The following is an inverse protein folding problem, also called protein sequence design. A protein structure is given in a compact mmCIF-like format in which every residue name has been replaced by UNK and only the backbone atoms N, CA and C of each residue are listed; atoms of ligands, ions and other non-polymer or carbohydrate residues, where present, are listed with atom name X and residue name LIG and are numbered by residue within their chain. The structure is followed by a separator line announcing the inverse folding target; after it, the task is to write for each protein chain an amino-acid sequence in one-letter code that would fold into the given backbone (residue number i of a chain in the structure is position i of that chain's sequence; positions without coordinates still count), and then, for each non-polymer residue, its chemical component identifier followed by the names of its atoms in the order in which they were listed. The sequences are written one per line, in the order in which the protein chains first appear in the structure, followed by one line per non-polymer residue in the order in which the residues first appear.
data_IF_287141076309
#
_entry.id   IF_287141076309
#
_cell.length_a   1.000
_cell.length_b   1.000
_cell.length_c   1.000
_cell.angle_alpha   90.00
_cell.angle_beta   90.00
_cell.angle_gamma   90.00
#
_symmetry.space_group_name_H-M   'P 1'
#
loop_
_entity.id
_entity.type
_entity.pdbx_description
1 polymer ?
#
# COMPACT_ATOMS: atom_id res chain seq x y z
N UNK A 1 -10.37 15.55 35.19
CA UNK A 1 -11.33 14.73 34.52
C UNK A 1 -10.76 13.71 33.20
N UNK A 2 -10.45 12.82 33.02
CA UNK A 2 -9.15 11.84 32.60
C UNK A 2 -9.81 11.53 31.56
N UNK A 3 -9.76 12.22 29.86
CA UNK A 3 -10.00 11.28 28.93
C UNK A 3 -9.06 10.24 28.64
N UNK A 4 -10.05 8.67 28.88
CA UNK A 4 -9.96 7.37 28.26
C UNK A 4 -9.46 7.60 26.78
N UNK A 5 -8.61 7.12 26.48
CA UNK A 5 -8.21 6.49 25.25
C UNK A 5 -8.90 5.52 24.91
N UNK A 6 -10.40 4.83 25.08
CA UNK A 6 -10.63 3.80 24.45
C UNK A 6 -9.82 3.58 23.26
N UNK A 7 -8.89 2.24 23.19
CA UNK A 7 -8.37 1.80 22.28
C UNK A 7 -9.87 0.85 21.83
N UNK A 8 -10.57 1.04 20.60
CA UNK A 8 -11.25 -0.05 20.44
C UNK A 8 -10.38 -0.66 19.34
N UNK A 9 -10.78 -2.00 19.84
CA UNK A 9 -9.91 -3.45 19.76
C UNK A 9 -10.50 -2.70 17.87
N UNK A 10 -9.31 -3.29 16.86
CA UNK A 10 -9.18 -3.56 15.54
C UNK A 10 -9.35 -4.56 14.86
N UNK A 11 -11.07 -4.96 15.46
CA UNK A 11 -11.41 -6.49 15.10
C UNK A 11 -11.70 -6.02 13.16
N UNK A 12 -11.39 -6.68 12.10
CA UNK A 12 -11.87 -6.20 11.00
C UNK A 12 -13.76 -6.06 11.03
N UNK A 13 -14.11 -5.83 9.77
CA UNK A 13 -15.67 -6.06 10.04
C UNK A 13 -16.06 -7.65 9.31
N UNK A 14 -16.91 -8.11 9.10
CA UNK A 14 -17.40 -9.26 8.54
C UNK A 14 -17.26 -9.18 6.83
N UNK A 15 -17.63 -7.71 6.50
CA UNK A 15 -17.26 -7.42 5.14
C UNK A 15 -16.06 -7.19 4.58
N UNK A 16 -15.17 -6.68 5.75
CA UNK A 16 -13.82 -6.65 5.20
C UNK A 16 -12.88 -8.09 5.49
N UNK A 17 -13.35 -9.24 6.28
CA UNK A 17 -12.95 -10.14 5.89
C UNK A 17 -13.35 -11.35 4.91
N UNK A 18 -14.44 -10.92 4.27
CA UNK A 18 -15.10 -11.61 3.24
C UNK A 18 -14.45 -10.75 2.41
N UNK A 19 -13.90 -9.65 1.88
CA UNK A 19 -13.63 -9.43 0.86
C UNK A 19 -11.77 -10.02 0.78
N UNK A 20 -11.02 -9.72 2.05
CA UNK A 20 -10.21 -9.97 2.59
C UNK A 20 -9.27 -11.99 2.17
N UNK A 21 -10.93 -12.78 2.09
CA UNK A 21 -11.03 -14.39 2.03
C UNK A 21 -10.56 -14.48 0.41
N UNK A 22 -11.74 -13.43 -0.60
CA UNK A 22 -11.78 -13.43 -1.78
C UNK A 22 -10.89 -13.16 -2.23
N UNK A 23 -9.53 -12.61 -1.61
CA UNK A 23 -8.36 -12.39 -2.35
C UNK A 23 -7.24 -13.26 -1.94
N UNK A 24 -7.03 -14.19 -1.41
CA UNK A 24 -6.41 -14.86 -0.68
C UNK A 24 -6.50 -16.12 -1.69
N UNK A 25 -7.90 -16.33 -1.96
CA UNK A 25 -8.07 -17.51 -3.12
C UNK A 25 -7.87 -16.92 -4.46
N UNK A 26 -8.04 -15.55 -4.55
CA UNK A 26 -7.28 -14.75 -5.89
C UNK A 26 -6.15 -15.00 -6.12
N UNK A 27 -5.33 -15.34 -5.22
CA UNK A 27 -3.79 -15.37 -5.19
C UNK A 27 -3.30 -16.95 -5.28
N UNK A 28 -4.19 -17.41 -5.67
CA UNK A 28 -3.65 -19.09 -6.35
C UNK A 28 -4.49 -19.62 -7.42
N UNK A 29 -5.81 -19.17 -8.06
CA UNK A 29 -6.56 -19.56 -8.86
C UNK A 29 -6.49 -19.31 -9.58
N UNK A 30 -5.43 -20.12 -10.88
CA UNK A 30 -6.44 -20.35 -11.82
C UNK A 30 -7.67 -21.83 -10.95
N UNK A 31 -8.64 -21.18 -10.90
CA UNK A 31 -10.26 -22.01 -10.89
C UNK A 31 -10.73 -21.36 -9.48
N UNK A 32 -10.66 -20.69 -9.22
CA UNK A 32 -12.44 -20.42 -8.28
C UNK A 32 -13.39 -19.52 -8.57
N UNK A 33 -14.43 -19.86 -8.80
CA UNK A 33 -15.34 -18.42 -8.99
C UNK A 33 -16.06 -17.39 -7.92
N UNK A 34 -16.40 -16.51 -8.53
CA UNK A 34 -16.73 -15.62 -7.31
C UNK A 34 -18.05 -15.89 -6.84
N UNK A 35 -19.49 -17.07 -7.40
CA UNK A 35 -19.64 -17.56 -6.97
C UNK A 35 -20.05 -18.88 -5.75
N UNK A 36 -18.55 -19.18 -6.22
CA UNK A 36 -17.99 -20.31 -5.20
C UNK A 36 -17.35 -19.21 -3.72
N UNK A 37 -16.78 -18.52 -3.98
CA UNK A 37 -16.11 -18.20 -2.50
C UNK A 37 -17.75 -17.58 -1.98
N UNK A 38 -18.49 -16.77 -2.68
CA UNK A 38 -20.07 -16.32 -1.66
C UNK A 38 -20.76 -17.03 -1.40
N UNK A 39 -20.80 -19.00 -1.81
CA UNK A 39 -21.28 -20.13 -1.41
C UNK A 39 -20.33 -20.55 -0.38
N UNK A 40 -19.06 -20.45 0.03
CA UNK A 40 -18.24 -21.00 0.85
C UNK A 40 -19.19 -20.94 1.84
N UNK A 41 -19.22 -22.24 3.07
CA UNK A 41 -19.76 -22.10 4.32
C UNK A 41 -19.03 -21.21 5.60
N UNK A 42 -17.57 -21.32 4.96
CA UNK A 42 -16.40 -20.75 6.00
C UNK A 42 -15.31 -20.74 4.87
N UNK A 43 -14.95 -19.23 5.24
CA UNK A 43 -14.12 -18.50 4.69
C UNK A 43 -12.25 -18.57 5.19
N UNK A 44 -11.50 -18.59 4.64
CA UNK A 44 -10.11 -18.92 5.22
C UNK A 44 -9.91 -17.51 6.05
N UNK A 45 -9.39 -17.42 7.50
CA UNK A 45 -9.68 -16.06 7.86
C UNK A 45 -7.62 -15.43 7.50
N UNK A 46 -7.94 -14.18 7.16
CA UNK A 46 -6.50 -13.77 6.81
C UNK A 46 -6.06 -13.16 7.69
N UNK A 47 -4.73 -12.85 8.23
CA UNK A 47 -4.34 -12.26 9.49
C UNK A 47 -4.48 -10.99 8.83
N UNK A 48 -5.32 -9.72 10.27
CA UNK A 48 -4.83 -8.44 9.69
C UNK A 48 -3.44 -8.00 10.17
N UNK A 49 -3.05 -7.39 8.74
CA UNK A 49 -2.15 -6.65 8.88
C UNK A 49 -1.94 -5.64 10.06
N UNK A 50 -0.65 -5.26 10.98
CA UNK A 50 -0.18 -4.60 11.77
C UNK A 50 0.54 -3.21 11.74
N UNK A 51 -0.02 -2.14 11.15
CA UNK A 51 0.92 -1.15 10.31
C UNK A 51 2.27 -0.75 11.29
N UNK A 52 3.15 -0.40 11.09
CA UNK A 52 4.48 -0.07 11.55
C UNK A 52 4.46 1.37 12.66
N UNK A 53 4.76 0.86 13.53
CA UNK A 53 4.65 2.33 14.70
C UNK A 53 6.16 3.08 14.91
N UNK A 54 5.84 4.22 14.11
CA UNK A 54 7.45 5.11 14.40
C UNK A 54 7.56 4.72 16.21
N UNK A 55 9.13 4.52 16.52
CA UNK A 55 9.75 4.85 17.30
C UNK A 55 10.59 5.87 17.76
N UNK A 56 10.02 6.99 18.53
CA UNK A 56 11.09 8.57 19.09
C UNK A 56 11.74 8.59 19.02
N UNK A 57 12.36 7.82 20.06
CA UNK A 57 13.73 7.20 20.27
C UNK A 57 14.94 6.87 19.45
N UNK A 58 14.22 5.87 18.23
CA UNK A 58 15.28 5.13 17.85
C UNK A 58 14.90 5.61 16.36
N UNK A 59 13.91 6.31 15.88
CA UNK A 59 13.86 6.57 14.24
C UNK A 59 15.32 7.29 13.98
N UNK A 60 15.57 8.23 14.57
CA UNK A 60 16.76 9.23 14.06
C UNK A 60 17.73 8.52 13.95
N UNK A 61 18.35 6.94 15.17
CA UNK A 61 19.22 5.85 14.48
C UNK A 61 19.14 5.26 13.36
N UNK A 62 17.87 4.53 12.51
CA UNK A 62 17.52 3.63 11.85
C UNK A 62 16.33 3.78 10.85
N UNK A 63 15.88 5.14 10.54
CA UNK A 63 15.14 5.66 9.64
C UNK A 63 14.80 4.73 8.27
N UNK A 64 16.18 4.03 8.09
CA UNK A 64 15.69 3.21 6.64
C UNK A 64 15.27 1.83 6.87
N UNK A 65 15.29 1.33 8.52
CA UNK A 65 14.81 0.20 8.82
C UNK A 65 13.58 0.39 8.99
N UNK A 66 13.46 1.69 9.03
CA UNK A 66 11.47 1.79 9.23
C UNK A 66 11.01 1.76 8.10
N UNK A 67 11.56 2.76 7.34
CA UNK A 67 11.20 2.60 5.45
C UNK A 67 11.19 1.01 5.34
N UNK A 68 11.93 -0.03 5.46
CA UNK A 68 11.76 -1.06 4.98
C UNK A 68 10.42 -2.08 5.29
N UNK A 69 10.11 -1.87 7.12
CA UNK A 69 8.94 -1.81 7.61
C UNK A 69 7.28 -1.52 7.23
N UNK A 70 7.29 -0.28 6.41
CA UNK A 70 6.43 0.62 5.60
C UNK A 70 6.43 -0.26 4.32
N UNK A 71 7.04 -0.48 3.69
CA UNK A 71 7.33 -1.47 2.15
C UNK A 71 6.78 -2.95 2.93
N UNK A 72 6.85 -3.41 3.89
CA UNK A 72 6.57 -5.01 4.01
C UNK A 72 5.22 -4.59 4.46
N UNK A 73 4.91 -3.49 5.21
CA UNK A 73 3.59 -3.83 5.71
C UNK A 73 2.50 -3.10 4.45
N UNK A 74 2.96 -2.56 3.33
CA UNK A 74 2.82 -2.67 2.41
C UNK A 74 1.93 -3.70 1.32
N UNK A 75 2.91 -4.69 1.17
CA UNK A 75 3.62 -5.97 0.23
C UNK A 75 2.03 -6.84 1.42
N UNK A 76 1.88 -6.61 2.85
CA UNK A 76 1.15 -7.42 3.39
C UNK A 76 -0.46 -6.85 3.16
N UNK A 77 -0.55 -5.84 2.73
CA UNK A 77 -2.22 -5.48 2.04
C UNK A 77 -2.23 -5.51 0.49
N UNK A 78 -1.12 -6.14 0.28
CA UNK A 78 -1.07 -6.86 -1.80
C UNK A 78 -1.58 -5.76 -2.05
N UNK A 79 -1.59 -6.04 -4.02
CA UNK A 79 -2.08 -5.31 -5.15
C UNK A 79 -3.15 -5.32 -5.10
N UNK A 80 -4.11 -4.56 -5.32
CA UNK A 80 -5.57 -4.61 -6.03
C UNK A 80 -5.45 -5.05 -7.19
N UNK A 81 -6.03 -6.03 -7.74
CA UNK A 81 -6.32 -6.84 -8.94
C UNK A 81 -7.76 -7.26 -9.11
N UNK A 82 -8.66 -6.50 -8.35
CA UNK A 82 -10.04 -6.96 -8.29
C UNK A 82 -11.02 -6.21 -9.51
N UNK A 83 -10.26 -5.05 -10.06
CA UNK A 83 -10.86 -4.04 -11.07
C UNK A 83 -11.47 -3.35 -9.94
N UNK A 84 -12.24 -3.45 -8.81
CA UNK A 84 -12.81 -2.22 -7.98
C UNK A 84 -11.88 -1.30 -7.23
N UNK A 85 -12.13 -0.58 -6.86
CA UNK A 85 -11.17 0.54 -6.13
C UNK A 85 -11.86 1.28 -4.57
N UNK A 86 -11.64 0.60 -3.83
CA UNK A 86 -12.11 0.54 -2.59
C UNK A 86 -11.95 1.83 -1.51
N UNK A 87 -11.40 2.65 -1.94
CA UNK A 87 -10.43 3.93 -1.61
C UNK A 87 -10.53 4.73 -2.40
N UNK A 88 -10.89 6.07 -2.62
CA UNK A 88 -11.12 6.98 -3.28
C UNK A 88 -10.07 7.90 -2.74
N UNK A 89 -9.18 8.30 -4.33
CA UNK A 89 -7.69 9.24 -3.91
C UNK A 89 -8.00 9.92 -4.92
N UNK A 90 -8.38 11.20 -4.98
CA UNK A 90 -8.62 12.31 -5.76
C UNK A 90 -6.76 13.15 -5.69
N UNK A 91 -6.33 13.36 -6.98
CA UNK A 91 -4.71 13.26 -6.56
C UNK A 91 -4.86 15.12 -6.18
N UNK A 92 -5.56 15.91 -5.91
CA UNK A 92 -5.78 17.30 -5.56
C UNK A 92 -6.51 17.62 -4.43
N UNK A 93 -6.67 16.45 -3.59
CA UNK A 93 -7.66 16.29 -2.52
C UNK A 93 -6.36 17.27 -1.10
N UNK A 94 -6.98 17.72 -0.07
CA UNK A 94 -6.23 18.22 0.79
C UNK A 94 -5.05 16.93 1.54
N UNK A 95 -4.52 17.55 2.21
CA UNK A 95 -3.40 16.47 3.07
C UNK A 95 -4.36 16.04 3.76
N UNK A 96 -5.31 16.84 4.51
CA UNK A 96 -6.35 16.19 5.81
C UNK A 96 -7.10 14.54 5.08
N UNK A 97 -7.85 14.92 3.93
CA UNK A 97 -8.40 13.77 3.28
C UNK A 97 -7.23 13.25 2.91
N UNK A 98 -6.25 13.11 2.39
CA UNK A 98 -5.74 12.20 2.08
C UNK A 98 -5.05 11.33 3.55
N UNK A 99 -4.91 11.91 4.39
CA UNK A 99 -4.53 11.42 6.02
C UNK A 99 -5.69 10.65 6.43
N UNK A 100 -7.17 11.24 6.29
CA UNK A 100 -8.36 10.26 6.77
C UNK A 100 -8.17 9.40 5.78
N UNK A 101 -8.14 8.91 4.39
CA UNK A 101 -7.74 8.16 3.60
C UNK A 101 -6.94 6.91 4.10
N UNK A 102 -5.77 7.51 4.70
CA UNK A 102 -4.58 6.65 4.91
C UNK A 102 -5.18 5.88 6.16
N UNK A 103 -5.93 6.61 7.08
CA UNK A 103 -6.28 5.83 8.48
C UNK A 103 -7.46 4.79 7.97
N UNK A 104 -8.42 5.33 6.93
CA UNK A 104 -9.29 4.13 6.39
C UNK A 104 -8.46 2.79 6.21
N UNK A 105 -7.50 3.33 5.34
CA UNK A 105 -6.38 1.88 4.51
C UNK A 105 -6.02 0.84 5.45
N UNK A 106 -5.26 1.86 6.37
CA UNK A 106 -4.90 1.04 8.24
C UNK A 106 -6.16 0.46 8.76
N UNK A 107 -7.33 1.06 9.00
CA UNK A 107 -8.50 0.16 9.87
C UNK A 107 -8.79 -0.65 8.74
N UNK A 108 -9.00 -0.71 7.68
CA UNK A 108 -9.65 -1.51 6.81
C UNK A 108 -8.85 -3.22 6.35
N UNK A 109 -7.79 -2.51 6.39
CA UNK A 109 -6.37 -3.33 6.28
C UNK A 109 -6.93 -4.48 4.55
N UNK A 110 -7.66 -3.48 3.67
CA UNK A 110 -7.71 -4.15 2.66
C UNK A 110 -6.94 -3.62 1.35
N UNK A 111 -6.69 -4.67 -0.01
CA UNK A 111 -5.77 -4.57 -0.77
C UNK A 111 -6.21 -2.84 -1.44
N UNK A 112 -4.47 -2.63 -1.53
CA UNK A 112 -4.52 -1.11 -2.68
C UNK A 112 -3.37 -1.35 -3.81
N UNK A 113 -4.12 0.00 -4.43
CA UNK A 113 -3.31 -0.10 -5.94
C UNK A 113 -1.93 1.09 -5.29
N UNK A 114 -1.09 1.35 -6.41
CA UNK A 114 -0.15 1.81 -6.74
C UNK A 114 -0.66 3.77 -5.73
N UNK A 115 -1.62 4.35 -6.28
CA UNK A 115 -2.21 5.57 -5.54
C UNK A 115 -2.46 5.38 -4.42
N UNK A 116 -3.06 5.02 -3.85
CA UNK A 116 -3.17 4.33 -2.19
C UNK A 116 -2.11 4.56 -1.87
N UNK A 117 -1.10 3.34 -2.02
CA UNK A 117 -0.16 2.98 -1.67
C UNK A 117 0.78 4.12 -1.19
N UNK A 118 1.18 5.05 -2.25
CA UNK A 118 1.80 7.11 -2.15
C UNK A 118 1.15 7.66 -1.13
N UNK A 119 -0.26 7.73 -1.28
CA UNK A 119 -0.70 8.61 0.46
C UNK A 119 -0.63 7.81 1.63
N UNK A 120 -0.57 6.30 1.59
CA UNK A 120 -1.12 5.96 2.92
C UNK A 120 0.94 5.65 3.33
N UNK A 121 1.81 6.17 2.36
CA UNK A 121 3.63 5.96 2.59
C UNK A 121 3.77 7.48 2.91
N UNK A 122 3.24 8.45 2.66
CA UNK A 122 3.11 9.58 3.28
C UNK A 122 2.91 9.84 4.82
N UNK A 123 1.73 9.09 4.76
CA UNK A 123 1.13 8.93 6.11
C UNK A 123 1.88 8.31 7.27
N UNK A 124 2.57 7.23 6.63
CA UNK A 124 3.04 6.35 7.78
C UNK A 124 4.71 6.70 7.82
N UNK A 125 5.22 7.52 7.04
CA UNK A 125 6.72 8.77 7.09
C UNK A 125 6.86 9.59 7.67
N UNK A 126 5.25 10.49 7.79
CA UNK A 126 5.28 11.69 8.65
C UNK A 126 6.39 11.81 9.97
N UNK A 127 6.24 11.30 10.21
CA UNK A 127 7.44 11.19 11.93
C UNK A 127 8.87 10.80 11.74
N UNK A 128 9.74 10.71 10.33
CA UNK A 128 10.80 10.25 9.86
C UNK A 128 11.36 11.51 9.79
N UNK A 129 12.26 11.67 10.55
CA UNK A 129 12.93 13.01 10.55
C UNK A 129 14.01 13.09 9.06
N UNK A 130 14.06 14.48 8.43
CA UNK A 130 14.92 14.70 7.33
C UNK A 130 14.60 13.72 6.50
N UNK A 131 13.41 13.08 6.06
CA UNK A 131 13.03 12.33 5.02
C UNK A 131 12.07 13.11 3.44
N UNK A 132 12.70 13.88 2.93
CA UNK A 132 12.01 14.35 1.33
C UNK A 132 11.24 13.31 1.23
N UNK A 133 10.12 13.59 0.59
CA UNK A 133 8.86 12.55 0.02
C UNK A 133 8.45 13.23 -1.47
N UNK A 134 8.19 12.66 -2.48
CA UNK A 134 7.66 13.20 -3.69
C UNK A 134 7.06 12.07 -4.93
N UNK A 135 5.99 12.43 -5.12
CA UNK A 135 5.49 11.37 -6.03
C UNK A 135 6.22 11.58 -7.19
N UNK A 136 6.33 9.93 -7.77
CA UNK A 136 7.39 9.93 -9.31
C UNK A 136 6.23 8.82 -10.19
N UNK A 137 5.91 10.11 -11.44
CA UNK A 137 4.81 9.17 -12.03
C UNK A 137 5.00 8.78 -13.18
N UNK A 138 4.71 7.16 -13.64
CA UNK A 138 5.36 7.05 -14.80
C UNK A 138 4.20 6.93 -15.78
N UNK A 139 4.58 7.33 -16.75
CA UNK A 139 3.81 7.17 -18.21
C UNK A 139 4.36 5.81 -19.24
N UNK A 140 4.00 4.51 -19.24
CA UNK A 140 4.54 3.57 -20.18
C UNK A 140 3.61 3.48 -21.09
N UNK A 141 4.44 2.98 -22.04
CA UNK A 141 3.56 2.80 -23.48
C UNK A 141 4.00 1.37 -24.09
N UNK A 142 2.89 0.52 -24.05
CA UNK A 142 2.97 -0.82 -25.00
C UNK A 142 2.42 -1.09 -25.89
N UNK A 143 2.86 -1.72 -26.90
CA UNK A 143 2.37 -2.03 -28.25
C UNK A 143 1.78 -3.35 -28.44
N UNK A 144 0.65 -4.04 -28.40
CA UNK A 144 0.29 -5.03 -28.14
C UNK A 144 0.73 -6.20 -29.49
N UNK A 145 1.03 -7.37 -29.28
CA UNK A 145 1.20 -7.86 -30.55
C UNK A 145 0.52 -8.49 -31.39
N UNK A 146 -0.74 -8.88 -30.67
CA UNK A 146 -1.85 -9.28 -31.55
C UNK A 146 -2.44 -8.48 -32.75
N UNK A 147 -2.56 -7.00 -31.88
CA UNK A 147 -3.99 -5.88 -33.03
C UNK A 147 -2.96 -4.48 -33.23
N UNK A 148 -1.68 -4.75 -32.49
CA UNK A 148 -0.91 -3.49 -33.11
C UNK A 148 -1.24 -2.09 -32.30
N UNK A 149 -2.21 -2.47 -31.37
CA UNK A 149 -2.99 -1.96 -30.37
C UNK A 149 -2.40 -0.84 -29.45
N UNK A 150 -1.59 0.63 -29.32
CA UNK A 150 -0.97 1.22 -28.32
C UNK A 150 -2.16 1.28 -27.30
N UNK A 151 -0.89 0.54 -26.13
CA UNK A 151 -2.02 0.84 -24.66
C UNK A 151 -0.63 1.72 -23.97
N UNK A 152 -1.85 2.99 -23.22
CA UNK A 152 -0.87 3.55 -21.86
C UNK A 152 -1.40 3.18 -20.71
N UNK A 153 0.09 3.00 -20.17
CA UNK A 153 0.03 2.20 -18.36
C UNK A 153 0.38 3.83 -17.40
N UNK A 154 -0.63 3.64 -16.94
CA UNK A 154 0.29 4.76 -15.69
C UNK A 154 0.35 4.41 -14.11
N UNK A 155 1.44 4.91 -13.47
CA UNK A 155 1.49 4.21 -12.71
C UNK A 155 2.41 5.12 -11.89
N UNK A 156 2.43 5.33 -10.69
CA UNK A 156 3.25 6.16 -9.23
C UNK A 156 3.62 5.36 -8.37
N UNK A 157 4.76 6.02 -7.79
CA UNK A 157 5.52 5.91 -6.58
C UNK A 157 6.14 6.87 -5.68
N UNK A 158 6.13 6.37 -4.42
CA UNK A 158 6.85 7.83 -3.49
C UNK A 158 8.72 7.33 -3.99
N UNK A 159 9.00 8.62 -4.85
CA UNK A 159 9.81 8.94 -4.10
C UNK A 159 10.31 9.26 -3.05
N UNK A 160 11.67 9.19 -2.70
CA UNK A 160 12.51 9.45 -1.04
C UNK A 160 13.92 9.94 -1.10
N UNK A 161 14.19 11.14 -0.18
CA UNK A 161 15.37 11.48 0.05
C UNK A 161 16.29 11.70 1.42
N UNK A 162 16.92 11.09 1.58
CA UNK A 162 17.91 11.19 2.92
C UNK A 162 18.95 11.75 2.62
N UNK A 163 19.36 12.74 2.76
CA UNK A 163 20.33 13.83 2.52
C UNK A 163 20.80 13.26 1.11
N UNK A 164 22.40 12.16 0.50
CA UNK A 164 22.18 12.29 -0.92
C UNK A 164 22.18 11.17 -1.12
N UNK A 165 21.16 10.13 -0.61
CA UNK A 165 20.26 9.05 -0.81
C UNK A 165 19.13 9.64 -1.41
N UNK A 166 18.76 8.81 -2.92
CA UNK A 166 17.46 8.22 -3.60
C UNK A 166 16.91 7.47 -2.98
N UNK A 167 15.56 6.77 -2.84
CA UNK A 167 14.59 5.57 -3.09
C UNK A 167 13.56 5.83 -3.31
N UNK A 168 12.64 4.72 -3.04
CA UNK A 168 11.47 5.22 -3.35
C UNK A 168 10.65 3.66 -2.51
N UNK A 169 9.08 4.12 -1.95
CA UNK A 169 8.77 2.96 -1.77
C UNK A 169 7.38 3.38 -2.31
N UNK A 170 6.36 1.87 -2.36
CA UNK A 170 5.14 2.19 -3.63
C UNK A 170 4.61 0.73 -3.45
N UNK A 171 3.44 0.05 -4.55
CA UNK A 171 3.16 -1.05 -4.90
C UNK A 171 2.35 -0.92 -6.36
N UNK A 172 3.02 -2.00 -6.81
CA UNK A 172 2.77 -2.49 -8.06
C UNK A 172 2.13 -3.90 -8.54
N UNK A 173 2.03 -4.26 -9.72
CA UNK A 173 1.71 -5.77 -10.21
C UNK A 173 3.28 -6.21 -10.35
N UNK A 174 4.00 -5.85 -10.53
CA UNK A 174 5.38 -6.60 -10.84
C UNK A 174 6.66 -6.23 -9.62
N UNK A 175 7.33 -6.96 -9.45
CA UNK A 175 8.10 -6.07 -8.36
C UNK A 175 9.45 -5.29 -8.69
N UNK A 176 9.87 -5.21 -9.86
CA UNK A 176 10.73 -4.37 -10.26
C UNK A 176 10.41 -3.29 -10.78
N UNK A 177 8.97 -2.67 -10.15
CA UNK A 177 8.45 -1.49 -10.66
C UNK A 177 7.61 -1.10 -9.48
N UNK A 178 8.02 -1.07 -7.90
CA UNK A 178 7.76 -0.48 -6.87
C UNK A 178 8.79 -0.22 -5.66
N UNK A 179 9.38 -0.90 -5.18
CA UNK A 179 9.89 -0.43 -4.09
C UNK A 179 11.58 -1.16 -4.85
N UNK A 180 12.50 -0.04 -4.97
CA UNK A 180 14.23 -0.82 -5.36
C UNK A 180 14.47 -0.91 -4.08
N UNK A 181 14.16 -2.53 -3.01
CA UNK A 181 15.19 -3.24 -2.54
C UNK A 181 15.66 -3.18 -2.58
N UNK A 182 17.06 -3.48 -1.69
CA UNK A 182 18.52 -3.44 -1.56
C UNK A 182 19.16 -2.53 -2.53
N UNK A 183 18.82 -1.33 -2.52
CA UNK A 183 20.04 -0.22 -2.31
C UNK A 183 19.43 0.99 -2.56
N UNK A 184 19.54 1.47 -1.02
CA UNK A 184 20.43 2.61 -1.39
C UNK A 184 21.55 2.80 -1.90
N UNK A 185 21.24 2.71 -3.23
CA UNK A 185 23.03 3.41 -4.33
C UNK A 185 22.48 4.68 -4.13
N UNK A 186 22.93 5.62 -2.95
CA UNK A 186 23.82 6.50 -3.52
C UNK A 186 24.87 6.54 -4.76
N UNK A 187 25.05 7.74 -5.13
CA UNK A 187 25.54 7.83 -6.71
C UNK A 187 24.95 7.77 -8.13
N UNK A 188 24.73 8.93 -8.97
CA UNK A 188 25.17 10.21 -9.02
C UNK A 188 24.40 11.10 -9.38
#
# INVERSE_FOLDING_TARGET
MELKHDARNNEPTTETTRIQVAWISGQSLSKQSFEEIKSAPQLQEVPFPNPPRISHTNIHKRPVQYIHKVQEYLNKLTYNHTGTQFFETRPNSSMITLNETSKAIIREGLPIKCMEAVILSVHLTNGVPALGRFPLNFKSEMIMKINKNQRYFYHVVLGLTLGNRFGTIGLSRRDNLMDKKSNIHFTC
#
